data_IF_852808272055
#
_entry.id   IF_852808272055
#
_cell.length_a   1.000
_cell.length_b   1.000
_cell.length_c   1.000
_cell.angle_alpha   90.00
_cell.angle_beta   90.00
_cell.angle_gamma   90.00
#
_symmetry.space_group_name_H-M   'P 1'
#
loop_
_entity.id
_entity.type
_entity.pdbx_description
1 polymer ?
#
# COMPACT_ATOMS: atom_id res chain seq x y z
N UNK A 1 5.06 53.76 -3.33
CA UNK A 1 4.79 52.93 -1.91
C UNK A 1 3.60 51.46 -2.05
N UNK A 2 2.80 52.18 -2.76
CA UNK A 2 1.38 51.11 -2.93
C UNK A 2 1.45 50.08 -3.95
N UNK A 3 2.59 50.65 -5.01
CA UNK A 3 2.35 49.97 -6.19
C UNK A 3 3.14 48.93 -6.11
N UNK A 4 4.44 49.23 -5.24
CA UNK A 4 5.50 48.19 -5.16
C UNK A 4 5.10 47.29 -4.22
N UNK A 5 4.09 47.24 -3.11
CA UNK A 5 3.80 46.29 -2.44
C UNK A 5 2.77 45.42 -3.36
N UNK A 6 2.28 45.85 -4.02
CA UNK A 6 1.19 44.82 -4.89
C UNK A 6 2.30 44.05 -5.69
N UNK A 7 3.29 44.87 -6.21
CA UNK A 7 4.33 43.64 -7.15
C UNK A 7 5.03 42.82 -6.19
N UNK A 8 5.29 42.89 -5.19
CA UNK A 8 5.85 41.82 -4.02
C UNK A 8 4.53 40.90 -3.87
N UNK A 9 3.66 41.20 -3.12
CA UNK A 9 2.19 40.28 -3.58
C UNK A 9 2.15 39.12 -4.44
N UNK A 10 2.63 39.76 -5.84
CA UNK A 10 2.08 38.82 -6.93
C UNK A 10 3.53 37.76 -7.23
N UNK A 11 4.71 38.69 -6.77
CA UNK A 11 6.15 37.50 -6.93
C UNK A 11 5.86 36.99 -5.84
N UNK A 12 5.08 36.68 -4.85
CA UNK A 12 5.19 36.22 -3.58
C UNK A 12 4.46 34.55 -3.73
N UNK A 13 3.28 35.05 -4.38
CA UNK A 13 2.35 33.85 -5.01
C UNK A 13 2.49 32.70 -5.41
N UNK A 14 3.73 33.50 -6.79
CA UNK A 14 4.36 32.00 -7.23
C UNK A 14 5.26 31.06 -6.92
N UNK A 15 6.10 31.43 -5.88
CA UNK A 15 6.83 30.41 -5.10
C UNK A 15 5.67 29.21 -4.13
N UNK A 16 4.92 28.99 -4.49
CA UNK A 16 3.87 27.99 -3.39
C UNK A 16 3.88 26.80 -4.47
N UNK A 17 4.03 26.88 -5.78
CA UNK A 17 4.03 25.46 -6.57
C UNK A 17 4.89 25.02 -6.19
N UNK A 18 4.72 24.21 -4.75
CA UNK A 18 5.71 23.20 -3.96
C UNK A 18 5.36 21.52 -4.81
N UNK A 19 6.68 21.35 -5.06
CA UNK A 19 6.82 19.79 -5.77
C UNK A 19 6.02 19.16 -5.32
N UNK A 20 4.70 18.30 -5.63
CA UNK A 20 3.78 17.02 -5.29
C UNK A 20 4.12 16.21 -5.45
N UNK A 21 5.30 14.96 -5.44
CA UNK A 21 5.50 14.02 -5.48
C UNK A 21 4.30 13.30 -6.43
N UNK A 22 4.00 13.43 -7.87
CA UNK A 22 2.95 12.50 -7.91
C UNK A 22 2.92 10.98 -7.84
N UNK A 23 2.44 10.28 -7.12
CA UNK A 23 2.05 8.64 -7.40
C UNK A 23 1.80 8.04 -8.41
N UNK A 24 1.67 7.06 -9.29
CA UNK A 24 1.37 6.44 -10.32
C UNK A 24 0.03 5.91 -9.66
N UNK A 25 -1.45 5.96 -10.66
CA UNK A 25 -2.57 5.76 -10.54
C UNK A 25 -2.52 4.78 -9.98
N UNK A 26 -3.50 3.90 -8.92
CA UNK A 26 -3.62 2.20 -8.54
C UNK A 26 -4.27 1.53 -9.69
N UNK A 27 -3.89 0.79 -9.96
CA UNK A 27 -4.51 0.05 -11.42
C UNK A 27 -5.31 -1.29 -10.81
N UNK A 28 -6.11 -1.19 -11.47
CA UNK A 28 -6.91 -2.25 -10.71
C UNK A 28 -7.91 -3.14 -11.73
N UNK A 29 -7.63 -4.38 -11.54
CA UNK A 29 -8.41 -5.32 -12.78
C UNK A 29 -9.36 -6.46 -11.85
N UNK A 30 -10.51 -6.40 -12.34
CA UNK A 30 -11.34 -7.10 -11.72
C UNK A 30 -12.06 -8.30 -12.55
N UNK A 31 -12.44 -9.80 -12.53
CA UNK A 31 -13.05 -10.39 -13.08
C UNK A 31 -13.93 -10.48 -12.55
N UNK A 32 -14.65 -10.71 -11.51
CA UNK A 32 -15.48 -10.65 -10.51
C UNK A 32 -15.45 -10.02 -9.00
N UNK A 33 -16.83 -9.82 -8.45
CA UNK A 33 -16.84 -8.92 -7.05
C UNK A 33 -16.08 -9.98 -5.81
N UNK A 34 -15.17 -9.41 -5.26
CA UNK A 34 -15.00 -9.99 -3.81
C UNK A 34 -16.11 -10.33 -2.63
N UNK A 35 -17.48 -9.84 -2.88
CA UNK A 35 -18.56 -9.69 -2.20
C UNK A 35 -18.70 -10.84 -2.18
N UNK A 36 -18.81 -11.69 -3.18
CA UNK A 36 -19.12 -12.92 -3.45
C UNK A 36 -18.56 -14.13 -2.69
N UNK A 37 -17.61 -13.90 -1.93
CA UNK A 37 -17.26 -14.53 -1.19
C UNK A 37 -17.05 -13.94 0.39
N UNK A 38 -16.73 -14.74 1.43
CA UNK A 38 -16.89 -14.82 2.75
C UNK A 38 -15.93 -14.77 3.15
N UNK A 39 -14.77 -15.70 3.31
CA UNK A 39 -13.54 -16.54 4.01
C UNK A 39 -12.38 -15.83 3.12
N UNK A 40 -11.17 -15.50 3.53
CA UNK A 40 -10.00 -15.63 2.55
C UNK A 40 -8.73 -16.20 3.49
N UNK A 41 -7.98 -16.17 3.29
CA UNK A 41 -6.91 -17.27 3.32
C UNK A 41 -5.56 -16.07 2.87
N UNK A 42 -4.49 -15.75 3.75
CA UNK A 42 -3.74 -15.18 3.67
C UNK A 42 -2.17 -15.85 3.29
N UNK A 43 -1.93 -16.51 2.19
CA UNK A 43 -0.50 -17.16 1.96
C UNK A 43 0.58 -16.21 2.95
N UNK A 44 1.52 -17.05 4.28
CA UNK A 44 2.12 -16.78 4.88
C UNK A 44 3.39 -16.20 4.08
N UNK A 45 3.77 -15.07 3.99
CA UNK A 45 4.90 -14.54 2.98
C UNK A 45 5.87 -14.10 4.31
N UNK A 46 7.19 -14.27 4.57
CA UNK A 46 8.23 -14.60 5.03
C UNK A 46 8.27 -12.57 5.42
N UNK A 47 8.20 -12.29 6.35
CA UNK A 47 8.95 -10.65 7.18
C UNK A 47 9.75 -10.00 6.19
N UNK A 48 9.47 -9.01 5.57
CA UNK A 48 9.86 -8.28 4.90
C UNK A 48 11.15 -7.56 6.09
N UNK A 49 12.07 -7.48 6.28
CA UNK A 49 13.07 -7.70 7.10
C UNK A 49 13.49 -6.29 6.46
N UNK A 50 12.49 -5.13 7.29
CA UNK A 50 13.34 -3.74 6.94
C UNK A 50 14.80 -3.63 7.33
N UNK A 51 15.90 -3.48 6.51
CA UNK A 51 17.05 -3.46 7.06
C UNK A 51 17.23 -1.83 7.55
N UNK A 52 17.60 -2.16 9.16
CA UNK A 52 18.47 -0.71 9.05
C UNK A 52 18.79 0.75 8.86
N UNK A 53 17.76 1.28 8.09
CA UNK A 53 18.60 2.43 7.60
C UNK A 53 19.77 2.69 8.22
N UNK A 54 21.14 2.83 8.05
CA UNK A 54 22.19 3.28 8.85
C UNK A 54 22.19 4.18 9.33
N UNK A 55 22.04 3.65 10.90
CA UNK A 55 22.13 4.76 11.81
C UNK A 55 23.37 6.23 11.69
N UNK A 56 23.16 7.37 11.63
CA UNK A 56 24.28 7.90 11.14
C UNK A 56 25.10 8.81 12.43
N UNK A 57 26.30 8.01 13.00
CA UNK A 57 26.84 7.68 14.25
C UNK A 57 27.93 9.74 14.44
N UNK A 58 26.99 10.19 15.07
CA UNK A 58 27.50 11.50 15.70
C UNK A 58 28.13 11.18 16.96
N UNK A 59 29.23 11.28 17.46
CA UNK A 59 30.13 11.27 18.28
C UNK A 59 29.95 9.85 18.96
N UNK A 60 29.38 9.95 20.39
CA UNK A 60 28.79 8.66 20.89
C UNK A 60 27.75 8.38 20.99
N UNK A 61 26.72 8.93 20.57
CA UNK A 61 25.44 9.02 20.29
C UNK A 61 24.92 8.20 19.15
N UNK A 62 23.93 7.03 19.94
CA UNK A 62 23.69 5.95 18.23
C UNK A 62 21.94 6.58 18.20
N UNK A 63 21.93 7.43 17.36
CA UNK A 63 20.43 7.97 16.99
C UNK A 63 20.06 5.97 16.46
N UNK A 64 19.56 5.72 17.37
CA UNK A 64 18.26 4.41 16.78
C UNK A 64 17.30 4.66 16.22
N UNK A 65 17.11 4.83 14.59
CA UNK A 65 15.95 5.01 14.25
C UNK A 65 14.93 3.74 14.96
N UNK A 66 13.72 4.42 14.93
CA UNK A 66 13.09 3.30 15.21
C UNK A 66 12.41 2.35 14.07
N UNK A 67 12.95 1.05 13.67
CA UNK A 67 13.07 0.34 12.73
C UNK A 67 11.35 0.05 13.09
N UNK A 68 10.46 0.37 12.29
CA UNK A 68 8.90 0.24 12.15
C UNK A 68 9.17 -0.90 11.48
N UNK A 69 8.91 -2.19 11.79
CA UNK A 69 8.94 -3.33 10.60
C UNK A 69 7.11 -3.39 10.22
N UNK A 70 6.97 -3.24 9.20
CA UNK A 70 5.28 -3.84 8.88
C UNK A 70 5.35 -5.12 8.09
N UNK A 71 4.35 -6.04 8.31
CA UNK A 71 4.13 -7.19 7.58
C UNK A 71 2.92 -6.70 6.93
N UNK A 72 3.01 -7.08 5.60
CA UNK A 72 1.84 -6.46 4.38
C UNK A 72 0.61 -7.22 4.73
N UNK A 73 0.90 -8.44 5.06
CA UNK A 73 -0.20 -8.79 5.24
C UNK A 73 -1.33 -9.17 6.22
N UNK A 74 -0.30 -8.76 7.27
CA UNK A 74 -1.45 -8.45 8.35
C UNK A 74 -2.17 -6.77 8.62
N UNK A 75 -1.73 -6.06 7.80
CA UNK A 75 -1.84 -4.84 7.12
C UNK A 75 -3.58 -5.47 6.24
N UNK A 76 -3.20 -5.88 5.25
CA UNK A 76 -4.11 -6.35 4.40
C UNK A 76 -5.58 -7.37 5.20
N UNK A 77 -4.84 -8.03 6.08
CA UNK A 77 -5.78 -9.20 6.85
C UNK A 77 -6.84 -7.97 7.55
N UNK A 78 -6.23 -6.78 7.87
CA UNK A 78 -7.09 -5.91 9.03
C UNK A 78 -7.93 -5.11 8.23
N UNK A 79 -7.65 -5.28 7.26
CA UNK A 79 -8.41 -4.20 6.37
C UNK A 79 -9.38 -5.00 5.97
N UNK A 80 -9.11 -6.32 5.27
CA UNK A 80 -10.21 -7.15 5.21
C UNK A 80 -11.38 -7.21 6.07
N UNK A 81 -10.70 -8.00 7.23
CA UNK A 81 -11.46 -7.89 8.47
C UNK A 81 -12.42 -6.77 8.81
N UNK A 82 -12.09 -5.62 8.55
CA UNK A 82 -12.69 -4.24 9.23
C UNK A 82 -14.21 -3.96 7.36
N UNK A 83 -14.00 -5.08 6.37
CA UNK A 83 -14.84 -4.66 5.29
C UNK A 83 -15.94 -6.14 5.51
N UNK A 84 -15.71 -7.15 6.75
CA UNK A 84 -16.32 -8.12 7.20
C UNK A 84 -16.03 -9.49 6.67
N UNK A 85 -15.19 -9.65 5.59
CA UNK A 85 -14.35 -10.93 5.57
C UNK A 85 -14.12 -11.48 6.81
N UNK A 86 -13.40 -12.92 6.61
CA UNK A 86 -13.36 -13.50 7.82
C UNK A 86 -12.26 -14.72 7.47
N UNK A 87 -10.97 -14.22 7.92
CA UNK A 87 -9.66 -15.02 8.17
C UNK A 87 -9.82 -16.40 8.53
N UNK A 88 -9.71 -17.68 7.57
CA UNK A 88 -9.12 -18.47 7.96
C UNK A 88 -7.50 -18.79 7.72
N UNK A 89 -7.38 -19.95 8.85
CA UNK A 89 -5.90 -20.07 8.68
C UNK A 89 -5.39 -21.34 8.65
N UNK A 90 -6.26 -22.10 7.29
CA UNK A 90 -5.94 -22.70 6.03
C UNK A 90 -6.68 -23.02 5.63
N UNK A 91 -6.73 -23.54 4.31
CA UNK A 91 -7.85 -23.60 2.99
C UNK A 91 -8.02 -24.96 3.55
N UNK A 92 -9.74 -25.15 3.31
CA UNK A 92 -10.59 -26.00 3.91
C UNK A 92 -11.69 -26.35 2.64
N UNK A 93 -11.91 -27.62 2.02
CA UNK A 93 -12.49 -27.80 1.41
C UNK A 93 -14.39 -27.54 1.34
N UNK A 94 -14.81 -27.70 2.25
CA UNK A 94 -16.25 -27.42 2.73
C UNK A 94 -16.68 -26.17 2.75
N UNK A 95 -15.39 -25.04 2.42
CA UNK A 95 -16.08 -23.88 2.13
C UNK A 95 -15.25 -22.78 0.97
N UNK A 96 -14.26 -23.50 0.57
CA UNK A 96 -13.67 -23.63 -0.69
C UNK A 96 -13.99 -22.71 -1.58
N UNK A 97 -15.37 -22.64 -1.88
CA UNK A 97 -16.07 -22.16 -3.00
C UNK A 97 -16.59 -20.60 -2.28
N UNK A 98 -16.82 -20.26 -1.06
CA UNK A 98 -16.67 -19.17 -0.54
C UNK A 98 -15.03 -18.18 0.09
N UNK A 99 -13.99 -19.17 -0.35
CA UNK A 99 -12.82 -18.67 0.03
C UNK A 99 -12.24 -18.21 -1.21
N UNK A 100 -11.55 -17.17 -1.05
CA UNK A 100 -10.03 -16.31 -1.74
C UNK A 100 -9.25 -16.76 -0.89
N UNK A 101 -7.86 -16.51 -1.76
CA UNK A 101 -6.87 -16.65 -1.35
C UNK A 101 -6.68 -15.22 -1.63
N UNK A 102 -5.29 -14.31 -1.24
CA UNK A 102 -4.53 -13.18 -0.97
C UNK A 102 -2.96 -13.61 -0.92
N UNK A 103 -2.76 -13.34 -2.31
CA UNK A 103 -1.32 -13.25 -2.69
C UNK A 103 -0.74 -11.73 -3.03
N UNK A 104 0.65 -11.71 -1.84
CA UNK A 104 0.92 -10.08 -2.18
C UNK A 104 2.43 -9.92 -2.48
N UNK A 105 2.90 -8.78 -2.70
CA UNK A 105 4.50 -8.76 -3.02
C UNK A 105 5.01 -7.59 -3.39
N UNK A 106 6.03 -7.00 -3.13
CA UNK A 106 6.53 -6.18 -3.90
C UNK A 106 7.23 -5.83 -5.07
N UNK A 107 6.59 -5.45 -6.34
CA UNK A 107 6.39 -5.51 -7.71
C UNK A 107 7.74 -4.69 -8.10
N UNK A 108 7.82 -3.30 -7.45
CA UNK A 108 8.69 -2.49 -8.37
C UNK A 108 9.32 -1.22 -7.29
N UNK A 109 9.69 -0.81 -7.95
CA UNK A 109 10.02 0.33 -6.80
C UNK A 109 10.79 1.90 -8.08
N UNK A 110 10.48 3.31 -7.91
CA UNK A 110 11.18 3.64 -9.02
C UNK A 110 11.50 5.39 -7.62
N UNK A 111 12.60 6.12 -8.95
CA UNK A 111 13.08 6.94 -8.07
C UNK A 111 12.26 8.17 -7.73
N UNK A 112 12.13 9.14 -7.18
CA UNK A 112 11.51 10.33 -7.19
C UNK A 112 12.39 11.27 -6.63
N UNK A 113 11.81 12.91 -6.42
CA UNK A 113 12.65 14.23 -6.14
C UNK A 113 13.09 13.87 -4.94
N UNK A 114 12.56 13.04 -3.73
CA UNK A 114 12.97 12.73 -2.33
C UNK A 114 12.80 11.78 -1.89
N UNK A 115 13.61 10.54 -2.76
CA UNK A 115 13.64 9.02 -2.26
C UNK A 115 13.59 8.15 -3.63
N UNK A 116 12.50 7.15 -2.88
CA UNK A 116 11.86 5.90 -3.69
C UNK A 116 10.47 6.11 -3.54
N UNK A 117 9.97 5.43 -4.43
CA UNK A 117 8.64 4.46 -4.11
C UNK A 117 8.77 3.39 -3.76
N UNK A 118 7.94 2.72 -3.56
CA UNK A 118 7.32 0.99 -3.18
C UNK A 118 6.01 1.06 -3.95
N UNK A 119 6.03 -0.27 -5.03
CA UNK A 119 4.99 -0.63 -5.69
C UNK A 119 4.95 -1.92 -4.89
N UNK A 120 3.70 -2.12 -4.34
CA UNK A 120 2.83 -3.55 -3.95
C UNK A 120 1.78 -3.96 -5.16
N UNK A 121 1.80 -5.02 -5.37
CA UNK A 121 0.55 -6.07 -6.12
C UNK A 121 -0.19 -7.11 -4.73
N UNK A 122 -1.34 -6.64 -5.21
CA UNK A 122 -2.10 -7.68 -4.29
C UNK A 122 -2.95 -8.59 -5.24
N UNK A 123 -3.39 -9.80 -5.13
CA UNK A 123 -3.63 -10.23 -6.26
C UNK A 123 -4.86 -10.99 -5.09
N UNK A 124 -6.12 -11.38 -5.59
CA UNK A 124 -7.37 -12.39 -4.81
C UNK A 124 -7.49 -13.27 -5.36
N UNK A 125 -7.22 -14.51 -5.22
CA UNK A 125 -7.70 -15.53 -6.18
C UNK A 125 -8.77 -16.55 -5.92
N UNK A 126 -9.73 -16.83 -6.60
CA UNK A 126 -10.65 -17.94 -5.77
C UNK A 126 -10.25 -19.44 -5.61
N UNK A 127 -10.26 -19.71 -4.33
CA UNK A 127 -9.61 -21.15 -3.71
C UNK A 127 -10.15 -22.63 -4.40
N UNK A 128 -10.92 -22.15 -5.38
CA UNK A 128 -12.37 -23.34 -5.64
C UNK A 128 -11.71 -23.35 -7.42
N UNK A 129 -11.45 -22.31 -8.14
CA UNK A 129 -10.97 -22.77 -9.63
C UNK A 129 -9.27 -21.95 -9.70
N UNK A 130 -8.73 -21.38 -8.45
CA UNK A 130 -7.57 -20.95 -8.72
C UNK A 130 -7.27 -20.12 -9.42
N UNK A 131 -8.43 -18.84 -10.38
CA UNK A 131 -8.51 -17.84 -11.26
C UNK A 131 -8.66 -17.02 -10.54
N UNK A 132 -8.07 -15.69 -11.21
CA UNK A 132 -7.55 -14.22 -10.54
C UNK A 132 -9.06 -13.61 -10.65
N UNK A 133 -9.91 -13.19 -9.26
CA UNK A 133 -10.90 -12.53 -8.77
C UNK A 133 -10.83 -11.11 -9.13
N UNK A 134 -9.54 -10.37 -8.88
CA UNK A 134 -9.11 -9.63 -8.24
C UNK A 134 -7.51 -9.13 -8.50
N UNK A 135 -7.00 -8.04 -9.22
CA UNK A 135 -5.94 -7.79 -8.99
C UNK A 135 -5.72 -6.55 -8.77
N UNK A 136 -4.57 -5.73 -7.84
CA UNK A 136 -4.24 -4.02 -7.91
C UNK A 136 -3.12 -3.75 -7.62
N UNK A 137 -2.56 -3.30 -8.34
CA UNK A 137 -1.22 -2.18 -7.98
C UNK A 137 -1.46 -1.23 -7.73
N UNK A 138 -0.67 -0.63 -6.44
CA UNK A 138 -0.26 0.80 -6.39
C UNK A 138 1.00 0.92 -5.39
N UNK A 139 1.41 2.34 -5.25
CA UNK A 139 2.44 3.06 -5.13
C UNK A 139 2.33 3.58 -4.06
N UNK A 140 3.19 3.51 -2.60
CA UNK A 140 3.73 4.31 -1.27
C UNK A 140 4.79 4.70 -1.49
N UNK A 141 4.73 5.94 -0.83
CA UNK A 141 6.02 6.62 -0.34
C UNK A 141 5.48 7.63 0.79
N UNK A 142 6.89 7.28 1.89
CA UNK A 142 6.73 7.77 3.18
C UNK A 142 8.09 7.79 3.83
N UNK A 143 8.02 8.35 4.75
CA UNK A 143 9.60 8.26 5.23
C UNK A 143 10.32 7.52 5.91
N UNK A 144 9.46 6.54 5.66
CA UNK A 144 10.31 4.49 6.03
C UNK A 144 9.57 4.22 5.02
N UNK A 145 10.69 2.63 4.46
CA UNK A 145 10.20 1.69 3.36
C UNK A 145 8.65 0.65 4.05
N UNK A 146 8.37 1.15 5.59
CA UNK A 146 7.18 0.70 5.95
C UNK A 146 6.29 1.34 5.89
N UNK A 147 6.05 2.72 5.76
CA UNK A 147 5.29 3.63 5.59
C UNK A 147 5.02 3.50 4.10
N UNK A 148 6.19 3.24 3.14
CA UNK A 148 5.88 3.24 1.57
C UNK A 148 4.75 2.16 1.18
N UNK A 149 5.11 0.82 2.21
CA UNK A 149 4.12 -0.49 1.75
C UNK A 149 3.18 -0.29 2.27
N UNK A 150 3.06 0.80 3.61
CA UNK A 150 1.36 0.64 4.29
C UNK A 150 0.98 1.40 3.36
N UNK A 151 1.15 2.72 2.92
CA UNK A 151 0.20 3.67 2.27
C UNK A 151 0.38 2.89 0.69
N UNK A 152 0.85 2.19 0.26
CA UNK A 152 0.79 1.40 -1.11
C UNK A 152 -0.26 0.28 -1.02
N UNK A 153 -0.20 -0.10 0.19
CA UNK A 153 -1.52 -1.34 0.52
C UNK A 153 -2.93 -0.77 1.31
N UNK A 154 -2.71 0.65 1.73
CA UNK A 154 -4.26 1.07 1.90
C UNK A 154 -4.67 1.35 0.44
N UNK A 155 -3.82 2.58 -0.47
CA UNK A 155 -4.05 3.15 -1.78
C UNK A 155 -4.96 1.80 -2.39
N UNK A 156 -4.34 0.62 -2.87
CA UNK A 156 -4.63 -0.17 -3.35
C UNK A 156 -6.25 -1.10 -2.81
N UNK A 157 -5.88 -1.12 -1.71
CA UNK A 157 -7.28 -1.79 -1.52
C UNK A 157 -8.55 -0.72 -1.22
N UNK A 158 -8.22 0.29 -1.04
CA UNK A 158 -9.38 1.42 -1.12
C UNK A 158 -9.78 1.65 -2.68
N UNK A 159 -9.14 1.58 -3.48
CA UNK A 159 -9.39 1.29 -5.24
C UNK A 159 -10.41 0.57 -5.00
N UNK A 160 -9.96 -0.68 -4.70
CA UNK A 160 -10.57 -2.83 -4.96
C UNK A 160 -11.85 -2.34 -4.18
N UNK A 161 -12.15 -1.94 -3.08
CA UNK A 161 -13.58 -1.54 -2.28
C UNK A 161 -14.33 -0.87 -2.61
N UNK A 162 -13.92 0.52 -3.12
CA UNK A 162 -14.22 1.70 -3.99
C UNK A 162 -14.91 1.46 -5.45
N UNK A 163 -14.27 0.45 -6.38
CA UNK A 163 -15.03 -0.29 -7.54
C UNK A 163 -16.07 -1.22 -7.46
N UNK A 164 -15.53 -2.28 -6.70
CA UNK A 164 -16.47 -3.44 -5.96
C UNK A 164 -17.93 -2.55 -5.51
N UNK A 165 -18.20 -1.24 -5.10
CA UNK A 165 -19.37 -0.72 -4.22
C UNK A 165 -20.50 -0.27 -5.47
N UNK A 166 -19.62 -0.04 -6.79
CA UNK A 166 -20.71 0.59 -8.10
C UNK A 166 -21.30 -0.31 -8.85
#
# INVERSE_FOLDING_TARGET
MRSLLRLFSIVLSFFVTGCAITLKPVSVQNSESLFNYKYFYIQPTGTVNASPSSGVVIGNMVISGDSKSVNPGDLIAGQLIKVGFIRVPELRDDIKDMTFIVNYGETGSRPVTLGYTTEITIQFISASTLEPICTCTGEGIGDTKADDVEKAVYRCLQQVFQEMAK
#
